data_IF_141025089421
#
_entry.id   IF_141025089421
#
_cell.length_a   1.000
_cell.length_b   1.000
_cell.length_c   1.000
_cell.angle_alpha   90.00
_cell.angle_beta   90.00
_cell.angle_gamma   90.00
#
_symmetry.space_group_name_H-M   'P 1'
#
loop_
_entity.id
_entity.type
_entity.pdbx_description
1 polymer ?
#
# COMPACT_ATOMS: atom_id res chain seq x y z
N UNK A 1 7.71 15.69 5.08
CA UNK A 1 5.87 15.06 5.47
C UNK A 1 5.55 16.04 5.33
N UNK A 2 4.66 16.91 4.31
CA UNK A 2 4.08 17.86 4.24
C UNK A 2 2.72 17.87 5.60
N UNK A 3 2.99 18.83 6.53
CA UNK A 3 1.65 18.55 7.08
C UNK A 3 0.48 18.74 7.13
N UNK A 4 -0.60 18.03 7.25
CA UNK A 4 -2.35 17.94 6.75
C UNK A 4 -2.85 19.43 6.53
N UNK A 5 -2.19 20.56 7.46
CA UNK A 5 -2.95 21.59 7.44
C UNK A 5 -1.94 22.49 6.50
N UNK A 6 -1.26 22.11 5.76
CA UNK A 6 -0.44 22.86 4.67
C UNK A 6 -1.34 22.47 3.48
N UNK A 7 -1.77 21.25 3.18
CA UNK A 7 -2.74 21.11 2.19
C UNK A 7 -3.89 22.02 1.85
N UNK A 8 -4.87 21.32 3.29
CA UNK A 8 -6.16 22.58 3.41
C UNK A 8 -5.71 23.72 3.11
N UNK A 9 -4.58 24.57 3.57
CA UNK A 9 -4.32 25.84 3.39
C UNK A 9 -4.19 26.42 1.59
N UNK A 10 -3.68 25.32 1.02
CA UNK A 10 -2.85 26.08 -0.11
C UNK A 10 -4.47 25.54 -1.67
N UNK A 11 -5.40 24.12 -1.02
CA UNK A 11 -5.77 24.25 -1.79
C UNK A 11 -7.34 24.10 -1.74
N UNK A 12 -7.49 24.73 -0.10
CA UNK A 12 -9.18 24.89 0.11
C UNK A 12 -9.80 23.52 0.54
N UNK A 13 -8.89 22.74 0.72
CA UNK A 13 -9.25 20.99 0.59
C UNK A 13 -9.35 20.99 2.68
N UNK A 14 -10.67 20.28 2.70
CA UNK A 14 -11.08 19.85 4.32
C UNK A 14 -11.22 18.23 4.35
N UNK A 15 -10.16 17.87 5.00
CA UNK A 15 -9.86 16.56 5.35
C UNK A 15 -10.75 15.79 6.18
N UNK A 16 -11.60 14.60 5.97
CA UNK A 16 -12.33 14.07 6.78
C UNK A 16 -11.36 13.19 8.37
N UNK A 17 -10.31 13.42 8.24
CA UNK A 17 -9.36 13.26 9.49
C UNK A 17 -9.82 13.91 10.37
N UNK A 18 -9.79 13.62 11.78
CA UNK A 18 -9.98 14.31 13.12
C UNK A 18 -8.58 14.40 13.44
N UNK A 19 -8.00 15.73 14.40
CA UNK A 19 -7.26 16.23 14.65
C UNK A 19 -6.76 15.21 15.49
N UNK A 20 -7.29 14.09 16.33
CA UNK A 20 -6.65 12.87 17.18
C UNK A 20 -6.63 11.80 16.35
N UNK A 21 -6.84 11.99 14.80
CA UNK A 21 -6.34 10.14 14.08
C UNK A 21 -4.75 11.13 13.68
N UNK A 22 -4.91 12.16 13.31
CA UNK A 22 -3.81 12.74 12.68
C UNK A 22 -2.57 12.74 13.88
N UNK A 23 -2.83 13.01 14.89
CA UNK A 23 -1.58 12.85 15.63
C UNK A 23 -1.68 11.15 15.95
N UNK A 24 -2.57 10.50 16.34
CA UNK A 24 -2.37 8.82 16.40
C UNK A 24 -1.27 8.39 15.05
N UNK A 25 -1.34 9.17 13.74
CA UNK A 25 -1.01 8.54 12.59
C UNK A 25 0.80 8.90 12.52
N UNK A 26 1.08 10.07 13.41
CA UNK A 26 1.87 10.87 13.93
C UNK A 26 2.91 10.11 14.49
N UNK A 27 2.51 9.64 15.70
CA UNK A 27 2.71 8.37 17.05
C UNK A 27 2.96 6.92 16.40
N UNK A 28 2.25 6.67 15.41
CA UNK A 28 2.45 5.24 14.93
C UNK A 28 3.50 5.40 14.10
N UNK A 29 4.10 6.39 13.18
CA UNK A 29 5.02 6.43 12.70
C UNK A 29 6.02 6.67 13.38
N UNK A 30 6.22 7.78 14.84
CA UNK A 30 7.19 7.64 14.88
C UNK A 30 7.98 6.58 15.95
N UNK A 31 6.78 5.96 16.72
CA UNK A 31 6.91 4.25 16.99
C UNK A 31 7.49 3.35 16.13
N UNK A 32 7.05 3.04 14.71
CA UNK A 32 7.60 2.44 13.67
C UNK A 32 9.30 2.76 13.41
N UNK A 33 9.64 4.39 13.42
CA UNK A 33 10.85 4.59 13.32
C UNK A 33 11.99 4.63 14.51
N UNK A 34 11.21 3.80 15.84
CA UNK A 34 12.17 3.74 16.49
C UNK A 34 12.07 5.28 17.81
N UNK A 35 11.36 6.39 17.24
CA UNK A 35 11.44 7.47 17.81
C UNK A 35 10.46 7.81 18.92
N UNK A 36 10.29 6.97 19.55
CA UNK A 36 9.45 7.32 21.03
C UNK A 36 9.86 8.33 21.56
N UNK A 37 9.41 9.67 22.48
CA UNK A 37 9.89 10.53 22.96
C UNK A 37 10.46 10.00 24.31
N UNK A 38 9.93 8.97 25.04
CA UNK A 38 10.80 8.82 26.21
C UNK A 38 12.09 7.62 25.75
N UNK A 39 12.82 7.93 25.18
CA UNK A 39 13.80 7.31 24.23
C UNK A 39 14.96 8.01 24.57
N UNK A 40 16.03 7.48 25.05
CA UNK A 40 17.43 8.34 25.52
C UNK A 40 18.56 7.16 25.29
N UNK A 41 19.87 8.09 25.15
CA UNK A 41 21.08 7.26 25.27
C UNK A 41 21.20 6.39 25.91
N UNK A 42 20.46 6.25 27.61
CA UNK A 42 20.26 5.06 28.26
C UNK A 42 19.02 4.55 27.98
N UNK A 43 18.46 4.70 27.54
CA UNK A 43 17.08 3.67 27.12
C UNK A 43 17.07 2.99 25.82
N UNK A 44 17.19 1.54 25.70
CA UNK A 44 17.30 0.93 24.59
C UNK A 44 15.78 0.68 24.47
N UNK A 45 15.41 0.30 23.12
CA UNK A 45 13.83 -0.09 23.00
C UNK A 45 14.60 -1.56 21.83
N UNK A 46 13.70 -2.08 21.87
CA UNK A 46 13.27 -3.44 20.73
C UNK A 46 12.47 -3.21 19.72
N UNK A 47 12.21 -2.09 19.22
CA UNK A 47 11.60 -1.74 18.12
C UNK A 47 10.18 -2.20 17.93
N UNK A 48 10.06 -3.31 18.92
CA UNK A 48 8.43 -3.78 18.94
C UNK A 48 7.41 -3.45 17.88
N UNK A 49 7.31 -2.46 17.37
CA UNK A 49 6.12 -1.85 16.34
C UNK A 49 6.47 -2.60 15.33
N UNK A 50 7.95 -2.18 14.78
CA UNK A 50 8.21 -2.73 13.40
C UNK A 50 8.81 -3.90 13.56
N UNK A 51 9.37 -4.62 14.60
CA UNK A 51 9.03 -6.44 14.50
C UNK A 51 8.01 -6.89 14.20
N UNK A 52 6.42 -6.48 14.75
CA UNK A 52 4.89 -6.85 14.56
C UNK A 52 5.14 -6.49 13.21
N UNK A 53 5.04 -5.15 12.89
CA UNK A 53 4.62 -4.88 10.91
C UNK A 53 5.57 -5.86 10.19
N UNK A 54 6.10 -6.10 10.53
CA UNK A 54 7.29 -6.96 9.63
C UNK A 54 6.84 -8.13 9.19
N UNK A 55 6.28 -9.04 10.57
CA UNK A 55 6.17 -10.31 10.98
C UNK A 55 4.33 -10.39 10.32
N UNK A 56 3.59 -9.04 10.64
CA UNK A 56 2.27 -9.28 9.64
C UNK A 56 2.37 -9.25 8.28
N UNK A 57 3.52 -8.38 7.85
CA UNK A 57 3.42 -8.69 6.23
C UNK A 57 4.06 -9.71 5.66
N UNK A 58 5.03 -10.31 6.50
CA UNK A 58 5.83 -11.36 6.12
C UNK A 58 4.45 -12.46 5.73
N UNK A 59 4.10 -12.63 6.78
CA UNK A 59 2.72 -14.05 7.08
C UNK A 59 1.91 -13.52 6.07
N UNK A 60 1.23 -12.30 5.45
CA UNK A 60 0.05 -11.88 4.92
C UNK A 60 1.04 -12.61 3.47
N UNK A 61 2.12 -12.18 3.12
CA UNK A 61 2.63 -12.19 1.57
C UNK A 61 3.04 -14.04 1.36
N UNK A 62 3.60 -14.79 2.88
CA UNK A 62 3.39 -15.56 2.17
C UNK A 62 2.26 -16.60 1.96
N UNK A 63 1.40 -16.38 2.68
CA UNK A 63 0.13 -16.80 2.07
C UNK A 63 -0.60 -16.65 0.88
N UNK A 64 -0.06 -14.89 0.24
CA UNK A 64 -0.93 -14.50 -0.57
C UNK A 64 -0.93 -15.66 -1.70
N UNK A 65 -1.92 -15.74 -2.25
CA UNK A 65 -2.36 -16.35 -3.85
C UNK A 65 -2.71 -15.54 -4.51
N UNK A 66 -2.28 -14.96 -5.64
CA UNK A 66 -2.69 -13.63 -6.91
C UNK A 66 -2.48 -14.37 -8.18
N UNK A 67 -3.63 -14.49 -8.91
CA UNK A 67 -3.83 -14.81 -10.37
C UNK A 67 -4.39 -13.72 -11.50
N UNK A 68 -4.09 -13.78 -12.73
CA UNK A 68 -4.51 -13.16 -13.43
C UNK A 68 -4.56 -13.63 -15.03
N UNK A 69 -6.15 -13.41 -15.38
CA UNK A 69 -7.01 -14.54 -15.86
C UNK A 69 -7.16 -13.74 -17.21
N UNK A 70 -7.35 -14.43 -18.53
CA UNK A 70 -7.89 -13.55 -19.35
C UNK A 70 -9.39 -14.40 -19.37
N UNK A 71 -10.07 -13.26 -20.54
CA UNK A 71 -10.55 -13.85 -20.73
C UNK A 71 -11.15 -14.24 -22.22
N UNK A 72 -12.23 -15.35 -22.56
CA UNK A 72 -12.40 -15.44 -24.27
C UNK A 72 -13.67 -14.58 -24.92
N UNK A 73 -14.02 -14.85 -25.71
CA UNK A 73 -14.96 -13.95 -26.58
C UNK A 73 -15.76 -13.92 -25.99
N UNK A 74 -16.30 -14.81 -25.18
CA UNK A 74 -18.09 -15.22 -24.33
C UNK A 74 -17.96 -14.93 -23.36
N UNK A 75 -16.23 -14.29 -22.81
CA UNK A 75 -16.80 -14.14 -21.58
C UNK A 75 -15.74 -14.93 -20.27
N UNK A 76 -15.66 -16.30 -20.61
CA UNK A 76 -15.24 -17.08 -19.96
C UNK A 76 -13.48 -17.15 -19.07
N UNK A 77 -13.32 -17.66 -18.31
CA UNK A 77 -11.85 -17.65 -17.64
C UNK A 77 -11.27 -18.84 -17.71
N UNK A 78 -11.92 -20.27 -17.92
CA UNK A 78 -11.69 -21.40 -18.33
C UNK A 78 -11.66 -22.23 -19.76
N UNK A 79 -10.72 -22.97 -20.37
CA UNK A 79 -10.99 -23.29 -21.43
C UNK A 79 -12.29 -24.60 -21.21
N UNK A 80 -12.53 -25.32 -22.30
CA UNK A 80 -13.23 -26.44 -22.22
C UNK A 80 -12.59 -27.76 -21.67
N UNK A 81 -11.26 -27.73 -21.10
CA UNK A 81 -10.66 -28.42 -20.43
C UNK A 81 -10.47 -28.26 -19.26
N UNK A 82 -11.04 -26.74 -18.52
CA UNK A 82 -10.85 -26.41 -16.89
C UNK A 82 -9.47 -25.43 -16.70
N UNK A 83 -8.71 -25.18 -18.00
CA UNK A 83 -7.21 -24.75 -18.09
C UNK A 83 -7.78 -23.03 -18.12
N UNK A 84 -6.94 -22.63 -16.80
CA UNK A 84 -7.07 -21.28 -17.03
C UNK A 84 -6.54 -20.51 -18.77
N UNK A 85 -7.25 -19.92 -19.13
CA UNK A 85 -7.26 -18.88 -20.76
C UNK A 85 -6.47 -17.82 -20.29
N UNK A 86 -5.26 -18.06 -21.16
CA UNK A 86 -4.39 -16.97 -20.51
C UNK A 86 -4.34 -15.90 -22.39
N UNK A 87 -4.48 -14.56 -22.36
CA UNK A 87 -4.37 -14.45 -23.42
C UNK A 87 -3.55 -12.79 -23.85
N UNK A 88 -2.87 -12.29 -24.56
CA UNK A 88 -1.62 -11.49 -24.69
C UNK A 88 -2.06 -10.14 -23.48
N UNK A 89 -3.07 -9.92 -23.35
CA UNK A 89 -3.25 -8.89 -22.38
C UNK A 89 -2.97 -9.41 -20.66
N UNK A 90 -3.63 -10.40 -20.32
CA UNK A 90 -3.23 -10.96 -19.11
C UNK A 90 -2.21 -11.74 -18.90
N UNK A 91 -1.22 -11.68 -20.06
CA UNK A 91 0.49 -12.12 -20.04
C UNK A 91 1.42 -10.86 -19.65
N UNK A 92 0.96 -9.65 -20.32
CA UNK A 92 0.75 -8.37 -19.97
C UNK A 92 0.76 -7.89 -18.85
N UNK A 93 -0.42 -8.10 -18.47
CA UNK A 93 -1.06 -7.27 -17.36
C UNK A 93 -0.08 -8.42 -16.03
N UNK A 94 0.37 -9.42 -15.91
CA UNK A 94 0.66 -10.54 -15.50
C UNK A 94 2.56 -10.42 -14.86
N UNK A 95 3.03 -9.92 -15.69
CA UNK A 95 4.28 -9.49 -15.83
C UNK A 95 4.47 -8.17 -15.50
N UNK A 96 3.86 -7.49 -15.75
CA UNK A 96 3.87 -5.70 -14.92
C UNK A 96 3.52 -6.02 -13.49
N UNK A 97 2.25 -6.87 -12.86
CA UNK A 97 2.08 -7.12 -11.28
C UNK A 97 3.14 -7.77 -10.71
N UNK A 98 3.89 -8.75 -11.20
CA UNK A 98 5.04 -9.61 -10.88
C UNK A 98 5.83 -8.33 -10.11
N UNK A 99 6.45 -7.32 -10.58
CA UNK A 99 6.98 -5.87 -10.40
C UNK A 99 6.29 -5.32 -9.34
N UNK A 100 5.23 -5.21 -9.08
CA UNK A 100 4.36 -4.39 -7.87
C UNK A 100 4.84 -6.05 -6.69
N UNK A 101 4.32 -7.45 -6.99
CA UNK A 101 4.36 -8.17 -6.05
C UNK A 101 5.74 -8.02 -5.40
N UNK A 102 6.89 -8.37 -6.59
CA UNK A 102 8.26 -7.81 -5.86
C UNK A 102 8.43 -7.24 -4.59
N UNK A 103 8.14 -5.92 -4.35
CA UNK A 103 8.17 -5.14 -3.42
C UNK A 103 7.11 -4.65 -2.59
N UNK A 104 5.87 -5.85 -2.57
CA UNK A 104 4.76 -5.49 -1.96
C UNK A 104 5.33 -6.02 -0.29
N UNK A 105 5.59 -6.81 0.13
CA UNK A 105 6.17 -6.93 1.53
C UNK A 105 6.74 -5.93 2.69
N UNK A 106 7.33 -5.30 1.41
CA UNK A 106 8.18 -3.78 2.13
C UNK A 106 7.22 -3.33 2.35
N UNK A 107 6.56 -2.99 0.97
CA UNK A 107 5.23 -1.74 1.16
C UNK A 107 4.31 -1.59 2.44
N UNK A 108 3.85 -3.30 2.28
CA UNK A 108 2.58 -3.46 3.21
C UNK A 108 3.46 -3.65 5.09
N UNK A 109 4.58 -4.07 4.83
CA UNK A 109 5.23 -3.40 6.47
C UNK A 109 5.23 -1.94 7.00
N UNK A 110 5.14 -0.98 5.98
CA UNK A 110 5.16 0.46 6.28
C UNK A 110 3.58 0.68 6.03
N UNK A 111 2.52 -0.05 5.67
CA UNK A 111 1.60 0.08 5.67
C UNK A 111 0.48 -0.07 6.62
N UNK A 112 1.34 -1.50 7.25
CA UNK A 112 0.54 -1.97 8.54
C UNK A 112 1.35 -1.19 9.75
N UNK A 113 2.25 -0.39 9.89
CA UNK A 113 2.83 0.31 10.86
C UNK A 113 1.65 1.99 10.97
N UNK A 114 1.48 2.20 9.52
CA UNK A 114 0.88 2.88 9.14
C UNK A 114 -0.47 3.32 9.31
N UNK A 115 -1.30 1.75 9.33
CA UNK A 115 -2.57 1.61 9.68
C UNK A 115 -3.28 1.57 8.27
N UNK A 116 -2.78 1.85 7.21
CA UNK A 116 -3.25 2.09 6.17
C UNK A 116 -1.74 1.89 4.82
N UNK A 117 -2.30 2.04 3.79
CA UNK A 117 -1.88 2.52 2.14
C UNK A 117 -2.27 2.50 1.04
N UNK A 118 -2.36 3.15 0.14
CA UNK A 118 -3.08 2.66 -1.39
C UNK A 118 -2.20 2.83 -2.39
N UNK A 119 -2.41 1.63 -3.11
CA UNK A 119 -1.82 1.69 -4.40
C UNK A 119 -2.74 2.45 -5.79
N UNK A 120 -1.49 3.18 -6.44
CA UNK A 120 -2.69 3.71 -7.84
C UNK A 120 -1.35 2.97 -8.89
N UNK A 121 -1.87 2.37 -9.82
CA UNK A 121 -1.73 2.09 -10.95
C UNK A 121 -1.33 3.14 -12.08
N UNK A 122 -0.77 3.22 -12.89
CA UNK A 122 -0.85 4.38 -13.74
C UNK A 122 0.07 3.79 -14.89
N UNK A 123 -0.13 3.77 -16.03
CA UNK A 123 0.10 3.65 -17.42
C UNK A 123 1.32 4.30 -17.86
N UNK A 124 2.63 4.43 -18.16
CA UNK A 124 3.54 5.51 -18.79
C UNK A 124 3.53 4.76 -20.64
N UNK A 125 2.89 5.83 -21.58
CA UNK A 125 2.43 5.82 -22.54
C UNK A 125 4.12 6.10 -23.47
N UNK A 126 4.85 6.28 -22.75
CA UNK A 126 6.46 6.29 -23.83
C UNK A 126 7.03 5.61 -23.55
N UNK A 127 7.00 4.64 -22.58
CA UNK A 127 7.92 2.99 -22.56
C UNK A 127 6.93 1.44 -22.22
N UNK A 128 5.36 2.01 -22.35
CA UNK A 128 4.58 1.04 -22.69
C UNK A 128 4.02 0.08 -21.12
N UNK A 129 4.60 0.66 -20.34
CA UNK A 129 4.81 -0.53 -19.08
C UNK A 129 3.86 0.40 -17.97
N UNK A 130 3.55 -0.43 -17.58
CA UNK A 130 2.43 -0.07 -15.70
C UNK A 130 3.47 0.27 -14.66
N UNK A 131 3.00 1.61 -13.68
CA UNK A 131 4.41 1.70 -12.92
C UNK A 131 3.02 1.79 -11.63
N UNK A 132 3.49 1.51 -10.13
CA UNK A 132 2.70 1.60 -9.29
C UNK A 132 3.04 2.28 -8.34
N UNK A 133 2.93 3.42 -8.24
CA UNK A 133 2.94 4.53 -7.34
C UNK A 133 2.10 3.88 -5.82
N UNK A 134 2.95 3.82 -4.78
CA UNK A 134 2.62 3.43 -3.34
C UNK A 134 2.43 5.29 -2.07
N UNK A 135 1.58 5.00 -1.89
CA UNK A 135 0.89 6.01 -0.76
C UNK A 135 0.92 5.53 0.22
N UNK A 136 1.36 5.92 1.75
CA UNK A 136 1.31 5.52 3.04
C UNK A 136 0.03 6.65 3.65
N UNK A 137 -0.42 6.07 4.52
CA UNK A 137 -1.35 6.85 5.66
C UNK A 137 -1.18 8.00 5.77
N UNK A 138 -0.22 8.16 6.22
CA UNK A 138 0.88 9.78 6.75
C UNK A 138 0.27 10.82 5.19
N UNK A 139 0.35 10.07 3.81
CA UNK A 139 0.25 10.92 2.84
C UNK A 139 -0.94 11.08 2.11
N UNK A 140 -1.86 10.23 2.84
CA UNK A 140 -3.33 10.21 2.18
C UNK A 140 -4.35 11.32 2.84
N UNK A 141 -4.95 12.11 2.20
CA UNK A 141 -5.88 13.02 2.37
C UNK A 141 -7.37 13.03 2.15
N UNK A 142 -7.96 11.59 3.22
CA UNK A 142 -9.65 11.50 2.71
C UNK A 142 -10.19 12.65 2.82
N UNK A 143 -10.99 13.04 1.82
CA UNK A 143 -11.67 14.03 1.50
C UNK A 143 -13.47 13.63 2.01
N UNK A 144 -13.71 12.26 1.90
CA UNK A 144 -14.67 11.82 2.49
C UNK A 144 -15.13 10.30 2.44
N UNK A 145 -15.54 9.64 3.68
CA UNK A 145 -15.98 8.27 3.37
C UNK A 145 -17.55 7.71 3.12
N UNK A 146 -17.64 7.14 2.58
CA UNK A 146 -19.13 6.44 2.25
C UNK A 146 -19.13 5.13 3.55
N UNK A 147 -20.72 5.27 4.04
CA UNK A 147 -20.49 4.87 4.90
C UNK A 147 -21.62 3.59 4.35
#
# INVERSE_FOLDING_TARGET
>A
MIPYRSIEQVEDLQTSLSTEMINALSDWYNLYLNKAPWLSENVKSMNLPAFVSSEIARQVVLEMKWSITGKDANGDTADENGDTIMNPRAEYLKKEFEKCISVLRQKLEQGCAAGGMLIKPYPNVADGHLYFDWTMDWSLYPIAFDD
#
